data_IF_438245997079
#
_entry.id   IF_438245997079
#
_cell.length_a   1.000
_cell.length_b   1.000
_cell.length_c   1.000
_cell.angle_alpha   90.00
_cell.angle_beta   90.00
_cell.angle_gamma   90.00
#
_symmetry.space_group_name_H-M   'P 1'
#
loop_
_entity.id
_entity.type
_entity.pdbx_description
1 polymer ?
#
# COMPACT_ATOMS: atom_id res chain seq x y z
N UNK A 1 10.94 16.38 25.12
CA UNK A 1 9.40 16.36 25.41
C UNK A 1 8.54 15.40 25.29
N UNK A 2 8.78 14.79 24.14
CA UNK A 2 7.81 13.64 23.70
C UNK A 2 8.43 12.41 24.51
N UNK A 3 7.73 11.42 25.19
CA UNK A 3 8.20 10.32 25.36
C UNK A 3 8.00 8.85 24.72
N UNK A 4 7.10 9.25 23.19
CA UNK A 4 6.29 8.45 23.00
C UNK A 4 5.80 8.89 21.41
N UNK A 5 5.13 7.60 21.26
CA UNK A 5 4.24 7.91 19.81
C UNK A 5 2.72 7.27 19.89
N UNK A 6 1.74 8.06 19.86
CA UNK A 6 0.38 7.05 20.06
C UNK A 6 0.15 6.99 18.47
N UNK A 7 -0.39 5.96 18.44
CA UNK A 7 -1.18 5.65 17.23
C UNK A 7 -2.50 5.13 17.13
N UNK A 8 -3.42 5.80 15.97
CA UNK A 8 -4.58 5.65 15.74
C UNK A 8 -4.78 4.72 14.26
N UNK A 9 -5.89 3.92 14.52
CA UNK A 9 -6.24 2.92 13.30
C UNK A 9 -7.51 2.99 13.41
N UNK A 10 -8.49 3.06 12.45
CA UNK A 10 -10.02 3.20 12.35
C UNK A 10 -10.56 1.66 11.70
N UNK A 11 -10.36 1.07 10.47
CA UNK A 11 -10.96 -0.12 10.22
C UNK A 11 -10.61 -1.50 11.09
N UNK A 12 -9.96 -1.19 11.25
CA UNK A 12 -9.41 -2.39 12.30
C UNK A 12 -10.72 -2.51 13.80
N UNK A 13 -10.96 -1.20 13.78
CA UNK A 13 -12.50 -0.81 15.35
C UNK A 13 -13.33 -1.42 15.19
N UNK A 14 -13.59 -1.51 13.92
CA UNK A 14 -14.76 -1.64 13.10
C UNK A 14 -15.41 -3.71 13.19
N UNK A 15 -14.16 -4.53 13.12
CA UNK A 15 -14.04 -6.18 13.57
C UNK A 15 -14.38 -6.75 15.14
N UNK A 16 -14.51 -7.34 14.68
CA UNK A 16 -15.06 -8.49 15.87
C UNK A 16 -14.07 -8.39 16.97
N UNK A 17 -14.57 -8.46 18.53
CA UNK A 17 -13.41 -8.38 19.27
C UNK A 17 -12.39 -9.49 19.01
N UNK A 18 -12.47 -10.52 18.64
CA UNK A 18 -11.24 -11.85 18.14
C UNK A 18 -10.77 -11.21 16.96
N UNK A 19 -11.28 -10.73 15.75
CA UNK A 19 -10.39 -10.38 14.48
C UNK A 19 -10.05 -8.93 15.13
N UNK A 20 -10.23 -8.25 15.43
CA UNK A 20 -9.53 -7.18 16.04
C UNK A 20 -8.68 -7.30 16.66
N UNK A 21 -8.40 -7.97 17.71
CA UNK A 21 -7.32 -8.23 18.41
C UNK A 21 -6.23 -9.35 17.33
N UNK A 22 -6.98 -9.63 16.69
CA UNK A 22 -5.56 -10.19 15.64
C UNK A 22 -5.21 -9.38 14.67
N UNK A 23 -5.85 -8.42 14.59
CA UNK A 23 -5.23 -6.93 13.51
C UNK A 23 -4.31 -6.21 14.42
N UNK A 24 -4.66 -6.41 15.28
CA UNK A 24 -3.97 -5.57 15.94
C UNK A 24 -2.61 -5.91 16.28
N UNK A 25 -2.26 -7.08 16.57
CA UNK A 25 -1.30 -7.99 16.47
C UNK A 25 -0.39 -7.86 15.86
N UNK A 26 -1.25 -8.18 14.90
CA UNK A 26 -0.08 -8.31 13.05
C UNK A 26 0.14 -6.89 12.83
N UNK A 27 -0.75 -5.79 13.42
CA UNK A 27 -0.34 -4.50 12.87
C UNK A 27 1.21 -4.22 13.96
N UNK A 28 0.73 -4.34 15.41
CA UNK A 28 2.33 -4.56 16.27
C UNK A 28 3.40 -5.43 15.62
N UNK A 29 2.89 -6.24 15.34
CA UNK A 29 4.51 -6.94 14.88
C UNK A 29 4.92 -6.71 13.70
N UNK A 30 4.11 -6.00 12.46
CA UNK A 30 4.49 -5.21 11.60
C UNK A 30 5.51 -4.08 11.53
N UNK A 31 5.06 -3.28 12.73
CA UNK A 31 5.42 -2.07 13.00
C UNK A 31 7.20 -2.47 13.88
N UNK A 32 6.81 -2.89 14.81
CA UNK A 32 8.12 -3.82 15.53
C UNK A 32 9.11 -4.23 14.50
N UNK A 33 8.91 -5.07 13.77
CA UNK A 33 9.76 -5.49 12.49
C UNK A 33 10.20 -4.44 11.60
N UNK A 34 9.29 -3.48 10.94
CA UNK A 34 10.11 -2.00 10.50
C UNK A 34 10.81 -1.76 11.25
N UNK A 35 10.56 -1.53 12.46
CA UNK A 35 11.51 -0.60 13.05
C UNK A 35 13.25 -1.23 13.35
N UNK A 36 13.37 -2.47 13.21
CA UNK A 36 14.56 -3.05 12.76
C UNK A 36 15.76 -2.79 14.34
N UNK A 37 14.56 -3.49 15.65
CA UNK A 37 15.58 -3.59 16.89
C UNK A 37 15.50 -2.45 17.67
N UNK A 38 14.85 -1.11 17.24
CA UNK A 38 14.40 -0.35 18.17
C UNK A 38 13.79 -0.27 19.42
N UNK A 39 14.60 -0.16 20.60
CA UNK A 39 13.76 -0.44 22.01
C UNK A 39 12.76 -0.02 22.03
N UNK A 40 11.45 0.06 21.95
CA UNK A 40 10.01 0.15 22.10
C UNK A 40 9.30 -0.34 22.93
N UNK A 41 8.39 0.13 24.03
CA UNK A 41 7.46 -0.48 24.95
C UNK A 41 6.08 -0.35 24.01
N UNK A 42 4.95 -1.15 24.00
CA UNK A 42 4.14 -1.36 23.57
C UNK A 42 3.28 -1.55 24.52
N UNK A 43 2.18 -0.73 24.58
CA UNK A 43 1.07 -0.45 25.64
C UNK A 43 -0.39 -0.48 24.86
N UNK A 44 -1.55 -0.49 25.26
CA UNK A 44 -2.84 -0.63 24.40
C UNK A 44 -3.40 0.47 25.40
N UNK A 45 -4.28 0.97 24.65
CA UNK A 45 -5.14 2.04 25.64
C UNK A 45 -6.42 1.75 25.07
N UNK A 46 -7.75 1.64 24.70
CA UNK A 46 -9.10 2.23 24.15
C UNK A 46 -9.05 2.60 22.70
N UNK A 47 -8.51 1.36 22.07
CA UNK A 47 -8.90 1.82 20.54
C UNK A 47 -7.39 2.65 20.16
N UNK A 48 -6.01 2.67 20.90
CA UNK A 48 -4.91 3.23 20.29
C UNK A 48 -3.42 2.22 20.99
N UNK A 49 -2.82 2.37 20.13
CA UNK A 49 -1.48 1.99 19.97
C UNK A 49 -0.56 3.27 20.71
N UNK A 50 0.41 2.99 22.17
CA UNK A 50 1.24 3.52 22.12
C UNK A 50 2.65 3.02 22.39
N UNK A 51 3.62 4.03 21.41
CA UNK A 51 5.08 3.55 21.94
C UNK A 51 5.43 4.20 22.81
N UNK A 52 6.27 3.37 23.61
CA UNK A 52 7.20 4.09 24.91
C UNK A 52 8.50 3.82 24.21
N UNK A 53 9.21 5.41 23.82
CA UNK A 53 10.66 5.33 23.51
C UNK A 53 11.44 6.81 24.04
N UNK A 54 12.55 6.52 24.25
CA UNK A 54 13.42 7.58 24.28
C UNK A 54 13.81 8.78 23.12
N UNK A 55 13.30 7.78 21.97
CA UNK A 55 13.66 8.99 20.75
C UNK A 55 12.38 8.54 19.90
N UNK A 56 11.46 9.27 19.63
CA UNK A 56 10.57 9.28 18.72
C UNK A 56 10.85 9.16 16.92
N UNK A 57 11.97 10.05 16.81
CA UNK A 57 12.27 10.16 15.34
C UNK A 57 12.22 8.45 14.77
N UNK A 58 12.74 7.58 14.49
CA UNK A 58 12.84 6.60 14.31
C UNK A 58 11.69 5.72 13.63
N UNK A 59 10.36 5.77 14.71
CA UNK A 59 9.38 5.30 14.73
C UNK A 59 8.80 6.67 13.40
N UNK A 60 8.67 7.67 13.86
CA UNK A 60 8.16 9.12 12.81
C UNK A 60 8.47 8.54 11.58
N UNK A 61 10.01 8.04 10.89
CA UNK A 61 10.75 7.69 9.55
C UNK A 61 9.75 6.15 9.60
N UNK A 62 9.14 5.48 9.90
CA UNK A 62 8.36 4.38 9.51
C UNK A 62 6.93 4.34 9.47
N UNK A 63 6.60 4.44 10.69
CA UNK A 63 4.87 4.94 10.10
C UNK A 63 4.33 5.51 9.23
N UNK A 64 4.39 6.48 8.34
CA UNK A 64 3.91 6.96 7.05
C UNK A 64 3.79 5.97 6.54
N UNK A 65 4.51 4.65 6.54
CA UNK A 65 4.62 3.62 5.08
C UNK A 65 3.96 2.45 5.45
N UNK A 66 3.17 2.37 7.34
CA UNK A 66 2.29 0.97 7.84
C UNK A 66 1.15 1.44 7.72
N UNK A 67 0.23 0.53 6.59
CA UNK A 67 -1.10 0.00 6.20
C UNK A 67 -1.25 -0.50 7.69
N UNK A 68 -2.80 0.07 8.08
CA UNK A 68 -3.37 -0.01 9.18
C UNK A 68 -3.45 1.23 10.18
N UNK A 69 -2.41 2.14 9.97
CA UNK A 69 -2.10 3.18 10.64
C UNK A 69 -2.99 4.35 9.99
N UNK A 70 -3.76 5.27 10.67
CA UNK A 70 -4.29 6.27 10.16
C UNK A 70 -3.79 7.54 10.21
N UNK A 71 -3.40 7.73 11.56
CA UNK A 71 -2.17 9.15 11.72
C UNK A 71 -1.50 8.30 13.07
N UNK A 72 -0.65 8.81 13.43
CA UNK A 72 0.24 9.16 14.17
C UNK A 72 0.78 10.19 15.09
N UNK A 73 1.47 10.47 16.23
CA UNK A 73 1.53 11.84 17.03
C UNK A 73 2.64 11.38 17.97
N UNK A 74 3.95 11.77 17.83
CA UNK A 74 4.90 12.17 18.64
C UNK A 74 4.23 12.42 19.97
N UNK A 75 3.91 12.14 21.43
CA UNK A 75 3.51 12.69 22.21
C UNK A 75 3.81 12.47 23.60
N UNK A 76 3.60 12.99 24.80
CA UNK A 76 4.00 12.89 26.05
C UNK A 76 2.45 12.27 26.62
N UNK A 77 2.90 10.76 26.77
CA UNK A 77 2.25 10.26 28.04
C UNK A 77 2.48 10.12 29.36
N UNK A 78 1.48 10.61 30.72
CA UNK A 78 1.05 11.36 31.85
C UNK A 78 -0.11 10.47 32.53
N UNK A 79 -0.36 10.62 33.37
CA UNK A 79 -1.32 10.39 34.78
C UNK A 79 -2.56 11.96 34.59
N UNK A 80 -3.45 10.83 34.54
CA UNK A 80 -3.96 12.55 34.05
C UNK A 80 -4.26 13.37 35.50
N UNK A 81 -4.25 13.02 36.78
CA UNK A 81 -3.41 14.22 37.50
C UNK A 81 -2.73 14.79 37.58
N UNK A 82 -1.38 14.92 36.82
CA UNK A 82 -0.35 15.91 36.12
C UNK A 82 -0.75 16.35 35.06
N UNK A 83 -1.82 16.36 34.59
CA UNK A 83 -2.04 17.63 33.34
C UNK A 83 -2.04 18.69 33.43
N UNK A 84 -2.54 19.42 34.44
CA UNK A 84 -2.22 21.10 34.91
C UNK A 84 -0.95 20.67 34.78
N UNK A 85 -0.18 20.46 35.82
CA UNK A 85 1.49 20.57 36.16
C UNK A 85 1.98 20.75 34.73
N UNK A 86 1.74 19.55 34.08
CA UNK A 86 2.70 19.04 32.98
C UNK A 86 2.27 20.35 31.73
N UNK A 87 1.05 21.26 31.31
CA UNK A 87 0.77 22.33 31.08
C UNK A 87 1.45 23.27 31.13
N UNK A 88 1.73 23.81 32.33
CA UNK A 88 2.39 24.79 33.04
C UNK A 88 3.69 25.27 32.70
N UNK A 89 4.55 23.72 32.92
CA UNK A 89 5.30 23.74 32.40
C UNK A 89 6.41 23.81 30.91
N UNK A 90 5.31 22.91 30.14
CA UNK A 90 5.15 22.90 28.62
C UNK A 90 4.79 23.81 27.92
N UNK A 91 3.21 24.67 28.37
CA UNK A 91 3.14 25.89 27.32
C UNK A 91 3.66 26.38 26.03
N UNK A 92 4.48 27.30 26.37
CA UNK A 92 5.67 27.37 25.39
C UNK A 92 6.12 26.78 24.39
N UNK A 93 6.42 25.15 24.98
CA UNK A 93 7.06 24.49 23.96
C UNK A 93 6.47 23.31 23.07
N UNK A 94 4.88 23.55 23.88
CA UNK A 94 3.65 23.23 22.64
C UNK A 94 2.67 23.67 22.04
N UNK A 95 2.94 25.36 22.25
CA UNK A 95 2.67 26.55 21.08
C UNK A 95 3.41 26.89 20.46
N UNK A 96 5.13 27.04 20.74
CA UNK A 96 6.24 27.61 19.89
C UNK A 96 5.66 28.80 19.63
N UNK A 97 5.99 29.48 18.50
CA UNK A 97 6.31 30.49 18.21
C UNK A 97 4.72 30.74 17.02
N UNK A 98 3.87 30.23 17.51
CA UNK A 98 2.24 30.15 16.45
C UNK A 98 1.47 31.89 17.78
N UNK A 99 1.05 32.33 16.58
CA UNK A 99 0.37 33.91 17.28
C UNK A 99 -1.18 33.27 17.62
N UNK A 100 -1.73 31.79 17.17
CA UNK A 100 -3.29 31.75 17.78
C UNK A 100 -3.13 30.05 18.01
N UNK A 101 -3.53 29.41 18.54
CA UNK A 101 -3.85 28.02 19.43
C UNK A 101 -5.48 27.86 19.93
N UNK A 102 -5.64 26.49 19.76
CA UNK A 102 -6.77 25.87 20.20
C UNK A 102 -6.40 24.55 20.73
N UNK A 103 -7.21 23.84 22.22
CA UNK A 103 -7.37 22.81 22.31
C UNK A 103 -8.10 22.25 22.01
N UNK A 104 -8.11 21.05 22.08
CA UNK A 104 -8.89 19.94 21.44
C UNK A 104 -8.80 18.63 22.28
N UNK A 105 -9.78 18.50 23.40
CA UNK A 105 -9.99 17.49 23.73
C UNK A 105 -10.58 15.99 23.66
N UNK A 106 -10.81 14.87 23.65
CA UNK A 106 -11.15 13.22 23.68
C UNK A 106 -10.96 12.49 24.76
N UNK A 107 -12.04 12.11 25.20
CA UNK A 107 -11.99 11.63 26.41
C UNK A 107 -12.55 10.52 26.04
N UNK A 108 -12.34 9.43 26.81
CA UNK A 108 -13.06 7.91 26.51
C UNK A 108 -12.87 7.09 28.41
N UNK A 109 -14.19 6.93 28.60
CA UNK A 109 -13.95 6.23 30.44
C UNK A 109 -15.09 7.51 30.87
N UNK A 110 -15.46 7.20 32.29
CA UNK A 110 -16.40 8.24 33.41
C UNK A 110 -15.21 8.84 33.87
N UNK A 111 -15.53 10.26 33.26
CA UNK A 111 -15.24 11.50 34.38
C UNK A 111 -16.11 12.50 34.74
N UNK A 112 -15.73 12.94 35.42
CA UNK A 112 -16.64 14.17 36.21
C UNK A 112 -16.71 15.35 35.36
N UNK A 113 -15.75 15.44 34.15
CA UNK A 113 -15.76 16.90 33.33
C UNK A 113 -16.12 16.23 32.05
N UNK A 114 -16.69 16.83 31.25
CA UNK A 114 -16.49 16.85 29.73
C UNK A 114 -15.26 17.15 29.05
N UNK A 115 -15.16 16.66 27.49
CA UNK A 115 -14.52 16.72 26.80
C UNK A 115 -14.29 18.85 26.31
N UNK A 116 -15.32 19.61 26.47
CA UNK A 116 -15.21 21.29 26.55
C UNK A 116 -14.53 21.74 28.26
N UNK A 117 -15.10 20.96 29.04
CA UNK A 117 -14.63 21.50 30.40
C UNK A 117 -13.03 21.59 30.29
N UNK A 118 -12.54 20.29 30.01
CA UNK A 118 -11.15 20.12 29.30
C UNK A 118 -10.63 20.93 28.49
N UNK A 119 -10.98 21.46 27.29
CA UNK A 119 -10.74 22.40 26.71
C UNK A 119 -10.66 23.67 26.85
N UNK A 120 -11.54 24.08 27.74
CA UNK A 120 -11.69 25.24 28.32
C UNK A 120 -10.65 25.86 29.50
N UNK A 121 -10.57 24.41 30.57
CA UNK A 121 -9.19 24.58 31.60
C UNK A 121 -8.23 24.63 31.27
N UNK A 122 -7.72 23.48 30.17
CA UNK A 122 -6.50 23.62 29.57
C UNK A 122 -6.00 24.87 29.21
N UNK A 123 -7.33 25.60 27.74
CA UNK A 123 -6.81 26.79 27.22
C UNK A 123 -6.82 27.68 27.89
N UNK A 124 -7.57 28.09 29.15
CA UNK A 124 -7.33 29.43 30.05
C UNK A 124 -6.13 28.80 30.64
N UNK A 125 -4.97 27.87 31.29
CA UNK A 125 -4.14 27.52 31.86
C UNK A 125 -3.34 27.84 30.71
N UNK A 126 -3.52 27.53 29.19
CA UNK A 126 -2.24 28.20 28.28
C UNK A 126 -2.02 29.27 28.22
N UNK A 127 -3.21 30.41 28.28
CA UNK A 127 -3.68 32.13 27.93
C UNK A 127 -2.52 32.27 29.04
N UNK A 128 -2.95 31.82 30.39
CA UNK A 128 -1.74 32.39 31.47
C UNK A 128 -0.96 32.50 31.35
N UNK A 129 -0.17 31.57 30.92
CA UNK A 129 1.56 31.18 30.55
C UNK A 129 2.13 31.97 29.50
N UNK A 130 1.55 31.75 28.73
CA UNK A 130 1.89 31.98 26.86
C UNK A 130 1.39 33.39 26.40
N UNK A 131 0.13 33.50 27.15
CA UNK A 131 -0.29 35.42 26.16
C UNK A 131 -0.86 34.78 24.87
N UNK A 132 -1.17 33.58 24.34
CA UNK A 132 -0.99 33.24 23.06
C UNK A 132 -2.64 33.36 22.52
N UNK A 133 -3.14 34.19 21.83
CA UNK A 133 -4.82 34.56 21.28
C UNK A 133 -5.79 33.03 21.24
N UNK A 134 -6.31 32.91 21.42
CA UNK A 134 -7.27 31.97 21.24
C UNK A 134 -7.86 31.80 19.67
N UNK A 135 -7.84 30.75 19.05
CA UNK A 135 -8.53 30.62 17.10
C UNK A 135 -9.57 29.60 17.77
N UNK A 136 -10.83 29.01 17.82
CA UNK A 136 -11.26 27.89 18.19
C UNK A 136 -11.68 28.06 16.30
N UNK A 137 -11.44 28.43 15.64
CA UNK A 137 -12.10 27.94 14.05
C UNK A 137 -10.96 28.29 12.79
N UNK A 138 -9.43 28.78 12.97
CA UNK A 138 -8.44 28.90 12.27
C UNK A 138 -7.83 29.03 12.94
N UNK A 139 -7.20 28.08 13.78
CA UNK A 139 -5.81 28.06 14.74
C UNK A 139 -4.82 27.54 14.02
N UNK A 140 -3.55 28.32 14.51
CA UNK A 140 -1.97 27.96 13.21
C UNK A 140 -1.69 27.23 14.63
N UNK A 141 -2.21 26.90 15.75
CA UNK A 141 -1.46 25.81 16.31
C UNK A 141 -2.21 24.44 17.09
N UNK A 142 -2.97 23.60 17.27
CA UNK A 142 -3.60 22.91 17.91
C UNK A 142 -3.17 21.93 19.32
N UNK A 143 -3.48 22.05 19.98
CA UNK A 143 -2.89 20.86 20.92
C UNK A 143 -4.25 20.07 21.41
N UNK A 144 -3.99 18.61 21.32
CA UNK A 144 -4.62 17.67 21.21
C UNK A 144 -4.43 16.99 23.06
N UNK A 145 -5.59 16.37 23.71
CA UNK A 145 -5.42 15.97 24.48
C UNK A 145 -6.44 15.11 24.43
N UNK A 146 -6.18 13.11 24.50
CA UNK A 146 -6.86 12.54 24.78
C UNK A 146 -6.66 11.63 26.27
N UNK A 147 -7.50 11.78 27.06
CA UNK A 147 -7.60 11.13 27.58
C UNK A 147 -8.67 9.52 27.83
N UNK A 148 -7.87 8.73 28.65
CA UNK A 148 -8.34 7.39 28.64
C UNK A 148 -8.02 6.59 29.51
N UNK A 149 -9.43 6.21 30.30
CA UNK A 149 -9.42 6.15 31.94
C UNK A 149 -8.77 7.56 33.16
N UNK A 150 -7.58 7.21 33.46
CA UNK A 150 -6.64 7.71 34.24
C UNK A 150 -5.41 8.33 33.47
N UNK A 151 -5.40 7.95 32.12
CA UNK A 151 -3.88 7.89 31.01
C UNK A 151 -4.08 9.21 30.12
N UNK A 152 -3.43 9.81 29.95
CA UNK A 152 -3.08 11.16 29.35
C UNK A 152 -2.26 11.31 28.28
N UNK A 153 -2.57 11.65 27.29
CA UNK A 153 -1.94 11.82 25.97
C UNK A 153 -2.16 13.24 25.28
N UNK A 154 -0.85 14.19 25.30
CA UNK A 154 -0.89 15.64 24.81
C UNK A 154 0.18 15.67 23.46
N UNK A 155 -0.28 16.08 22.57
CA UNK A 155 0.48 16.22 21.64
C UNK A 155 0.12 17.46 20.21
N UNK A 156 0.54 17.72 19.51
CA UNK A 156 0.69 19.31 18.95
C UNK A 156 0.89 18.97 17.77
N UNK A 157 0.99 17.53 16.76
CA UNK A 157 0.57 17.42 15.50
C UNK A 157 -0.07 16.13 15.59
N UNK A 158 -0.35 15.80 14.05
CA UNK A 158 -0.97 14.89 13.41
C UNK A 158 -0.28 14.57 12.06
N UNK A 159 0.44 13.57 12.12
CA UNK A 159 0.73 12.83 10.74
C UNK A 159 0.16 11.71 10.69
N UNK A 160 -0.23 11.86 9.04
CA UNK A 160 -1.36 10.84 8.11
C UNK A 160 -0.07 9.80 7.91
N UNK A 161 -1.02 8.63 7.83
CA UNK A 161 -1.18 7.04 7.18
C UNK A 161 -1.39 7.18 6.47
N UNK A 162 -0.92 5.51 5.62
CA UNK A 162 -1.49 5.06 5.12
C UNK A 162 -3.17 4.78 4.74
N UNK A 163 -3.48 4.70 6.28
CA UNK A 163 -4.36 3.78 6.48
C UNK A 163 -5.05 2.43 5.99
N UNK A 164 -6.02 1.37 5.87
CA UNK A 164 -6.10 0.47 5.18
C UNK A 164 -6.08 -0.65 6.76
N UNK A 165 -5.72 -1.65 6.05
CA UNK A 165 -5.54 -3.29 7.10
C UNK A 165 -3.77 -3.70 6.84
N UNK A 166 -3.77 -4.15 8.17
CA UNK A 166 -2.05 -4.34 8.59
C UNK A 166 -2.03 -5.51 7.12
N UNK A 167 -0.95 -5.22 6.50
CA UNK A 167 -0.26 -6.50 5.63
C UNK A 167 -0.46 -7.93 6.08
N UNK A 168 -0.69 -8.74 5.69
CA UNK A 168 -1.02 -10.47 6.45
C UNK A 168 -2.15 -10.77 7.05
N UNK A 169 -2.97 -9.14 7.11
CA UNK A 169 -4.70 -9.63 7.56
C UNK A 169 -5.50 -10.45 6.74
N UNK A 170 -5.14 -9.94 4.94
CA UNK A 170 -6.42 -11.15 4.34
C UNK A 170 -5.71 -11.25 3.14
N UNK A 171 -5.05 -12.58 3.58
CA UNK A 171 -4.14 -13.55 2.59
C UNK A 171 -2.93 -12.95 2.01
N UNK A 172 -3.04 -14.16 0.87
CA UNK A 172 -1.72 -13.62 -0.31
C UNK A 172 -2.30 -13.82 -1.35
N UNK A 173 -1.73 -12.82 -2.18
CA UNK A 173 -2.31 -13.03 -3.91
C UNK A 173 -0.97 -12.33 -4.45
N UNK A 174 -1.14 -13.37 -6.02
CA UNK A 174 0.11 -13.07 -6.95
C UNK A 174 -0.38 -11.55 -7.80
N UNK A 175 0.50 -10.29 -7.99
CA UNK A 175 0.18 -9.62 -8.70
C UNK A 175 1.13 -9.64 -9.94
N UNK A 176 0.46 -9.34 -11.11
CA UNK A 176 1.00 -8.82 -12.69
C UNK A 176 1.67 -7.51 -12.06
N UNK A 177 2.94 -8.03 -12.33
CA UNK A 177 3.22 -6.25 -12.34
C UNK A 177 4.08 -6.11 -12.81
N UNK A 178 4.07 -5.09 -13.74
CA UNK A 178 5.24 -4.09 -14.85
C UNK A 178 5.84 -3.30 -14.57
N UNK A 179 6.63 -2.92 -14.96
CA UNK A 179 7.61 -1.66 -15.09
C UNK A 179 6.40 -0.44 -15.60
N UNK A 180 5.52 -0.49 -16.06
CA UNK A 180 4.11 0.45 -16.38
C UNK A 180 3.38 0.94 -14.83
N UNK A 181 2.96 2.36 -14.73
CA UNK A 181 2.42 3.02 -14.21
C UNK A 181 0.95 2.35 -13.15
N UNK A 182 0.43 1.55 -13.94
CA UNK A 182 -0.76 1.06 -13.87
C UNK A 182 -0.91 -0.30 -12.17
N UNK A 183 -0.33 -0.98 -12.49
CA UNK A 183 0.10 -2.25 -12.01
C UNK A 183 0.55 -1.98 -11.00
N UNK A 184 1.83 -1.23 -10.56
CA UNK A 184 2.29 -0.80 -9.18
C UNK A 184 1.10 -0.50 -8.06
N UNK A 185 0.35 0.66 -8.53
CA UNK A 185 -0.34 1.13 -8.14
C UNK A 185 -2.05 -0.06 -7.38
N UNK A 186 -2.24 -1.02 -8.32
CA UNK A 186 -2.85 -2.28 -8.04
C UNK A 186 -2.37 -3.42 -7.23
N UNK A 187 -0.93 -3.22 -7.03
CA UNK A 187 -0.60 -4.17 -6.02
C UNK A 187 -0.28 -2.89 -4.66
N UNK A 188 -0.02 -2.10 -4.60
CA UNK A 188 -0.17 -1.10 -4.07
C UNK A 188 -1.77 -1.11 -2.87
N UNK A 189 -2.80 -1.06 -3.82
CA UNK A 189 -4.15 -1.18 -3.49
C UNK A 189 -5.04 -2.29 -2.84
N UNK A 190 -4.24 -3.50 -2.94
CA UNK A 190 -3.98 -4.67 -2.28
C UNK A 190 -3.48 -5.07 -1.02
N UNK A 191 -2.10 -4.50 -0.81
CA UNK A 191 -1.55 -4.09 0.51
C UNK A 191 -2.16 -3.79 1.67
N UNK A 192 -2.79 -2.15 0.92
CA UNK A 192 -3.54 -1.50 1.57
C UNK A 192 -5.14 -2.36 1.89
N UNK A 193 -5.30 -2.88 1.21
CA UNK A 193 -6.17 -3.71 1.94
C UNK A 193 -6.06 -5.39 2.64
N UNK A 194 -4.41 -5.58 2.80
CA UNK A 194 -3.79 -5.87 4.19
C UNK A 194 -3.91 -7.31 3.08
N UNK A 195 -3.60 -7.68 2.29
CA UNK A 195 -2.68 -9.10 1.39
C UNK A 195 -1.74 -8.87 1.32
N UNK A 196 -0.82 -9.79 1.99
CA UNK A 196 0.79 -10.13 1.08
C UNK A 196 0.63 -10.12 -0.50
N UNK A 197 1.73 -8.98 -1.07
CA UNK A 197 1.38 -9.28 -2.62
C UNK A 197 2.65 -9.72 -2.96
N UNK A 198 2.67 -10.98 -3.85
CA UNK A 198 3.89 -11.61 -4.80
C UNK A 198 3.74 -11.00 -5.96
N UNK A 199 4.30 -10.08 -6.38
CA UNK A 199 4.61 -9.49 -7.73
C UNK A 199 5.26 -10.50 -8.98
N UNK A 200 4.67 -10.74 -9.82
CA UNK A 200 5.06 -11.50 -11.20
C UNK A 200 5.42 -10.52 -12.33
N UNK A 201 6.44 -10.94 -13.22
CA UNK A 201 6.84 -10.03 -14.12
C UNK A 201 7.04 -11.02 -15.14
N UNK A 202 6.32 -10.91 -16.54
CA UNK A 202 6.31 -11.63 -17.63
C UNK A 202 7.96 -10.88 -17.97
N UNK A 203 8.70 -11.49 -17.99
CA UNK A 203 10.39 -10.84 -19.21
C UNK A 203 9.88 -11.65 -20.33
N UNK A 204 10.10 -10.15 -21.57
CA UNK A 204 9.83 -10.89 -22.96
C UNK A 204 11.02 -10.09 -23.52
N UNK A 205 12.76 -10.10 -23.23
CA UNK A 205 13.37 -8.93 -23.95
C UNK A 205 13.49 -8.85 -25.32
N UNK A 206 13.69 -7.92 -26.19
CA UNK A 206 14.12 -7.75 -27.73
C UNK A 206 15.51 -7.50 -28.19
N UNK A 207 16.02 -8.44 -28.29
CA UNK A 207 17.68 -8.02 -28.56
C UNK A 207 18.53 -7.92 -27.58
N UNK A 208 18.59 -8.20 -26.48
CA UNK A 208 19.08 -7.67 -25.04
C UNK A 208 18.71 -6.61 -24.45
N UNK A 209 17.65 -5.95 -24.82
CA UNK A 209 16.96 -5.34 -24.20
C UNK A 209 16.69 -4.97 -22.76
N UNK A 210 16.89 -4.97 -21.56
CA UNK A 210 16.65 -5.20 -20.44
C UNK A 210 15.91 -3.79 -19.45
N UNK A 211 15.87 -2.86 -20.25
CA UNK A 211 15.01 -1.39 -19.56
C UNK A 211 13.55 -2.21 -18.76
N UNK A 212 12.62 -3.23 -19.44
CA UNK A 212 11.30 -3.03 -19.22
C UNK A 212 11.87 -4.16 -17.48
N UNK A 213 12.89 -4.75 -17.52
CA UNK A 213 13.48 -5.42 -15.87
C UNK A 213 13.93 -4.09 -14.94
N UNK A 214 14.85 -3.58 -15.78
CA UNK A 214 14.98 -2.00 -14.42
C UNK A 214 13.92 -1.42 -14.04
N UNK A 215 13.14 -0.85 -15.14
CA UNK A 215 12.11 -0.40 -14.62
C UNK A 215 10.94 -1.15 -13.56
N UNK A 216 10.78 -2.69 -13.69
CA UNK A 216 10.41 -3.29 -12.78
C UNK A 216 10.93 -3.07 -11.18
N UNK A 217 12.42 -4.12 -11.47
CA UNK A 217 13.23 -3.74 -10.24
C UNK A 217 13.19 -2.21 -9.78
N UNK A 218 13.23 -1.02 -9.88
CA UNK A 218 12.81 -0.12 -9.28
C UNK A 218 11.74 0.38 -8.85
N UNK A 219 10.46 -0.08 -9.12
CA UNK A 219 9.00 -0.10 -8.89
C UNK A 219 9.45 -1.20 -7.72
N UNK A 220 10.18 -2.37 -7.90
CA UNK A 220 9.81 -3.08 -6.58
C UNK A 220 10.69 -2.50 -5.23
N UNK A 221 11.55 -1.69 -5.46
CA UNK A 221 12.27 -0.87 -4.57
C UNK A 221 11.13 -0.09 -3.76
N UNK A 222 10.31 0.73 -4.40
CA UNK A 222 9.19 1.43 -4.08
C UNK A 222 8.07 0.48 -3.21
N UNK A 223 7.45 -0.29 -3.98
CA UNK A 223 6.65 -1.75 -3.10
C UNK A 223 7.28 -2.05 -1.82
N UNK A 224 8.84 -2.28 -1.81
CA UNK A 224 9.31 -2.76 -1.06
C UNK A 224 8.92 -1.70 0.23
N UNK A 225 9.74 -0.90 0.00
CA UNK A 225 9.42 0.27 1.41
C UNK A 225 7.44 0.24 1.68
N UNK A 226 6.85 0.34 1.12
CA UNK A 226 5.47 0.39 1.68
C UNK A 226 5.43 -0.95 1.75
N UNK A 227 6.03 -2.20 2.14
CA UNK A 227 5.91 -3.14 2.67
C UNK A 227 6.18 -3.76 4.10
N UNK A 228 6.45 -2.67 4.86
CA UNK A 228 6.83 -2.51 6.50
C UNK A 228 6.17 -3.62 7.23
N UNK A 229 7.35 -4.89 7.73
CA UNK A 229 7.38 -5.37 8.63
C UNK A 229 7.02 -7.11 7.67
N UNK A 230 6.73 -6.89 5.99
CA UNK A 230 6.74 -8.05 5.66
C UNK A 230 7.88 -8.14 4.12
N UNK A 231 8.54 -9.20 4.21
CA UNK A 231 9.39 -9.12 3.23
C UNK A 231 8.29 -8.78 1.74
N UNK A 232 8.94 -8.22 0.95
CA UNK A 232 8.71 -8.17 -0.87
C UNK A 232 9.34 -9.37 -1.48
N UNK A 233 8.63 -10.42 -2.11
CA UNK A 233 9.15 -11.71 -2.66
C UNK A 233 8.34 -11.34 -3.44
N UNK A 234 9.51 -11.20 -4.98
CA UNK A 234 9.25 -10.88 -6.24
C UNK A 234 9.50 -11.96 -7.31
N UNK A 235 9.08 -12.17 -8.54
CA UNK A 235 9.22 -13.41 -9.40
C UNK A 235 8.64 -12.85 -10.73
N UNK A 236 10.14 -13.62 -11.29
CA UNK A 236 9.81 -13.60 -13.20
C UNK A 236 9.89 -14.40 -13.99
N UNK A 237 9.31 -14.70 -14.85
CA UNK A 237 9.90 -15.78 -15.86
C UNK A 237 10.04 -15.13 -17.53
N UNK A 238 10.90 -15.76 -18.08
CA UNK A 238 10.69 -15.74 -19.64
C UNK A 238 9.42 -15.94 -20.00
N UNK A 239 8.84 -15.03 -20.93
CA UNK A 239 7.89 -14.99 -21.18
C UNK A 239 7.74 -14.56 -22.91
N UNK A 240 9.05 -14.31 -23.56
CA UNK A 240 10.04 -14.30 -25.44
C UNK A 240 9.07 -15.54 -26.37
N UNK A 241 8.96 -16.40 -25.70
CA UNK A 241 8.86 -18.05 -26.67
C UNK A 241 7.56 -17.85 -26.89
N UNK A 242 6.76 -17.44 -25.74
CA UNK A 242 5.18 -17.59 -25.98
C UNK A 242 4.76 -16.49 -27.23
N UNK A 243 5.31 -15.24 -26.82
CA UNK A 243 5.15 -14.04 -27.73
C UNK A 243 5.27 -14.57 -29.06
N UNK A 244 6.48 -15.05 -29.12
CA UNK A 244 6.52 -15.31 -30.73
C UNK A 244 5.33 -16.90 -31.26
N UNK A 245 5.10 -17.59 -30.62
CA UNK A 245 4.28 -18.72 -31.15
C UNK A 245 2.87 -18.34 -31.14
N UNK A 246 2.44 -17.29 -30.19
CA UNK A 246 1.24 -16.48 -30.30
C UNK A 246 0.96 -16.17 -31.40
N UNK A 247 2.11 -14.96 -32.22
CA UNK A 247 2.65 -14.36 -33.13
C UNK A 247 2.28 -14.78 -34.57
N UNK A 248 2.98 -16.13 -34.22
CA UNK A 248 3.02 -16.73 -35.08
C UNK A 248 1.54 -17.26 -35.97
N UNK A 249 1.30 -17.89 -35.11
CA UNK A 249 -0.22 -18.92 -35.18
C UNK A 249 -2.10 -17.62 -35.49
N UNK A 250 -1.60 -16.65 -34.26
CA UNK A 250 -2.64 -15.87 -34.41
C UNK A 250 -2.18 -14.44 -33.94
N UNK A 251 -1.73 -13.53 -35.15
CA UNK A 251 -1.21 -12.29 -34.76
C UNK A 251 -2.61 -11.87 -34.07
N UNK A 252 -3.98 -11.88 -34.48
CA UNK A 252 -4.60 -10.58 -34.43
C UNK A 252 -4.86 -10.68 -32.78
N UNK A 253 -5.18 -12.16 -32.18
CA UNK A 253 -5.41 -12.42 -30.90
C UNK A 253 -4.40 -12.64 -29.63
N UNK A 254 -3.03 -12.09 -30.39
CA UNK A 254 -1.39 -12.40 -29.41
C UNK A 254 -1.11 -11.48 -28.40
N UNK A 255 -2.42 -10.14 -27.43
CA UNK A 255 -2.31 -9.73 -26.66
C UNK A 255 -3.25 -10.82 -25.50
N UNK A 256 -4.15 -11.52 -26.29
CA UNK A 256 -5.44 -12.07 -25.40
C UNK A 256 -4.52 -13.24 -25.32
N UNK A 257 -4.01 -14.46 -25.55
CA UNK A 257 -2.88 -15.16 -25.76
C UNK A 257 -2.02 -14.95 -24.69
N UNK A 258 -1.32 -13.78 -24.66
CA UNK A 258 -0.42 -13.66 -23.78
C UNK A 258 -1.30 -13.59 -22.39
N UNK A 259 -2.19 -12.55 -22.49
CA UNK A 259 -2.50 -12.39 -21.08
C UNK A 259 -3.30 -13.86 -20.55
N UNK A 260 -3.71 -14.81 -21.38
CA UNK A 260 -3.94 -16.53 -20.94
C UNK A 260 -2.84 -16.85 -20.44
N UNK A 261 -1.85 -16.97 -20.85
CA UNK A 261 -0.51 -17.47 -20.32
C UNK A 261 -0.32 -17.41 -19.40
N UNK A 262 0.01 -15.38 -19.05
CA UNK A 262 0.36 -14.99 -17.72
C UNK A 262 -0.56 -15.22 -16.60
N UNK A 263 -2.16 -15.64 -16.95
CA UNK A 263 -2.78 -15.66 -15.91
C UNK A 263 -2.38 -17.47 -15.00
N UNK A 264 -1.95 -18.59 -16.30
CA UNK A 264 -1.96 -19.74 -15.95
C UNK A 264 -0.24 -19.74 -15.26
N UNK A 265 0.53 -18.98 -15.46
CA UNK A 265 1.69 -18.95 -15.32
C UNK A 265 1.70 -18.52 -13.48
N UNK A 266 0.21 -17.57 -13.51
CA UNK A 266 -0.05 -16.82 -12.16
C UNK A 266 -0.40 -17.62 -11.04
N UNK A 267 -1.25 -18.68 -11.65
CA UNK A 267 -1.76 -19.65 -11.05
C UNK A 267 -0.80 -20.69 -10.51
N UNK A 268 0.16 -21.26 -11.16
CA UNK A 268 0.89 -22.09 -11.12
C UNK A 268 2.11 -21.34 -9.78
N UNK A 269 2.08 -19.99 -9.89
CA UNK A 269 3.00 -19.71 -8.42
C UNK A 269 1.95 -18.82 -7.77
N UNK A 270 0.66 -19.19 -7.37
CA UNK A 270 -0.26 -18.98 -6.50
C UNK A 270 -0.07 -20.55 -5.49
N UNK A 271 -0.18 -21.52 -6.15
CA UNK A 271 -0.33 -23.09 -5.93
C UNK A 271 1.14 -23.05 -4.45
N UNK A 272 2.36 -22.23 -5.70
CA UNK A 272 3.51 -22.28 -4.64
C UNK A 272 3.77 -21.82 -3.58
N UNK A 273 3.22 -20.47 -3.80
CA UNK A 273 2.96 -19.48 -2.42
C UNK A 273 1.80 -19.28 -1.63
N UNK A 274 0.77 -20.29 -1.84
CA UNK A 274 -0.42 -20.28 -1.36
C UNK A 274 -0.98 -18.83 -0.91
N UNK A 275 -1.24 -18.58 -2.64
CA UNK A 275 -1.99 -17.33 -2.48
C UNK A 275 -3.65 -18.07 -3.02
N UNK A 276 -4.45 -16.56 -3.46
CA UNK A 276 -5.70 -17.20 -3.52
C UNK A 276 -6.24 -16.55 -4.35
N UNK A 277 -5.73 -15.06 -4.98
CA UNK A 277 -6.52 -14.80 -5.93
C UNK A 277 -5.36 -13.92 -6.82
N UNK A 278 -5.51 -13.65 -8.09
CA UNK A 278 -4.72 -13.25 -9.07
C UNK A 278 -5.55 -11.40 -8.92
N UNK A 279 -4.13 -10.69 -9.07
CA UNK A 279 -4.55 -8.99 -9.35
C UNK A 279 -3.85 -8.84 -10.56
N UNK A 280 -4.48 -7.39 -11.58
CA UNK A 280 -3.96 -6.93 -12.57
C UNK A 280 -4.12 -5.61 -12.29
N UNK A 281 -3.42 -4.72 -12.80
CA UNK A 281 -3.70 -3.01 -13.30
C UNK A 281 -4.49 -3.08 -14.27
N UNK A 282 -5.17 -3.96 -14.81
CA UNK A 282 -6.55 -3.37 -15.77
C UNK A 282 -7.02 -2.03 -15.37
N UNK A 283 -7.50 -1.15 -16.69
CA UNK A 283 -8.09 -0.48 -16.46
C UNK A 283 -9.41 -1.19 -17.85
N UNK A 284 -10.51 -0.68 -17.59
CA UNK A 284 -11.95 -1.28 -18.91
C UNK A 284 -11.53 0.06 -20.14
N UNK A 285 -11.40 -0.69 -20.74
CA UNK A 285 -11.22 0.36 -22.66
C UNK A 285 -10.03 0.81 -22.57
N UNK A 286 -9.15 0.94 -21.70
CA UNK A 286 -7.93 1.60 -22.00
C UNK A 286 -7.34 1.01 -23.16
N UNK A 287 -7.37 -0.01 -23.12
CA UNK A 287 -6.62 -0.72 -24.79
C UNK A 287 -7.50 -1.86 -24.79
N UNK A 288 -6.80 -2.54 -26.49
CA UNK A 288 -8.47 -2.93 -27.08
C UNK A 288 -8.22 -4.81 -25.84
N UNK A 289 -6.70 -5.00 -25.65
CA UNK A 289 -7.80 -5.96 -24.71
C UNK A 289 -8.05 -6.20 -23.84
N UNK A 290 -8.01 -5.13 -23.22
CA UNK A 290 -9.45 -4.66 -21.66
C UNK A 290 -10.75 -3.56 -22.32
N UNK A 291 -11.38 -4.67 -23.37
CA UNK A 291 -12.67 -4.66 -23.39
C UNK A 291 -13.54 -5.55 -22.44
N UNK A 292 -14.60 -5.84 -22.22
CA UNK A 292 -15.96 -6.99 -21.56
C UNK A 292 -15.53 -8.27 -21.98
N UNK A 293 -15.54 -8.08 -23.52
CA UNK A 293 -15.61 -9.30 -24.43
C UNK A 293 -14.25 -9.71 -23.99
N UNK A 294 -12.94 -9.26 -24.09
CA UNK A 294 -11.88 -9.43 -24.08
C UNK A 294 -11.62 -10.19 -22.37
N UNK A 295 -12.07 -9.09 -21.89
CA UNK A 295 -11.44 -9.95 -20.50
C UNK A 295 -12.59 -11.00 -20.02
N UNK A 296 -13.56 -11.73 -20.65
CA UNK A 296 -14.12 -12.55 -20.02
C UNK A 296 -13.64 -13.49 -20.91
N UNK A 297 -12.67 -13.80 -22.04
CA UNK A 297 -12.27 -14.69 -22.42
C UNK A 297 -11.10 -14.61 -22.17
N UNK A 298 -10.35 -13.41 -21.74
CA UNK A 298 -9.17 -13.51 -20.69
C UNK A 298 -8.84 -14.47 -19.44
N UNK A 299 -10.11 -14.20 -18.62
CA UNK A 299 -10.85 -14.23 -17.48
C UNK A 299 -10.66 -16.21 -17.38
N UNK A 300 -11.31 -17.03 -18.17
CA UNK A 300 -11.32 -18.33 -17.89
C UNK A 300 -10.19 -18.64 -18.02
N UNK A 301 -8.70 -18.14 -18.14
CA UNK A 301 -7.61 -19.07 -18.49
C UNK A 301 -7.69 -18.75 -16.50
N UNK A 302 -7.78 -18.24 -15.61
CA UNK A 302 -7.46 -18.34 -14.19
C UNK A 302 -8.38 -19.40 -13.61
N UNK A 303 -7.80 -20.03 -12.89
CA UNK A 303 -7.83 -21.15 -11.59
C UNK A 303 -8.31 -20.29 -10.50
N UNK A 304 -8.29 -18.82 -10.60
CA UNK A 304 -8.33 -18.24 -8.80
C UNK A 304 -9.26 -16.64 -9.30
N UNK A 305 -9.89 -16.09 -8.47
CA UNK A 305 -10.41 -14.89 -8.64
C UNK A 305 -9.30 -13.55 -9.00
N UNK A 306 -9.54 -12.71 -10.25
CA UNK A 306 -8.71 -12.01 -10.68
C UNK A 306 -9.64 -10.70 -10.02
N UNK A 307 -8.31 -10.03 -9.71
CA UNK A 307 -8.72 -8.61 -9.01
C UNK A 307 -8.40 -7.53 -9.58
N UNK A 308 -9.10 -6.52 -10.09
CA UNK A 308 -8.57 -5.34 -10.70
C UNK A 308 -9.25 -4.12 -9.85
N UNK A 309 -8.10 -3.63 -9.29
CA UNK A 309 -8.08 -2.15 -8.62
C UNK A 309 -8.33 -1.37 -9.21
N UNK A 310 -7.92 -1.20 -10.11
CA UNK A 310 -8.13 -0.20 -11.15
C UNK A 310 -9.32 -0.20 -12.26
N UNK A 311 -10.14 -1.20 -12.26
CA UNK A 311 -11.21 -1.13 -13.33
C UNK A 311 -12.35 -0.08 -13.70
N UNK A 312 -12.44 0.92 -12.55
CA UNK A 312 -13.13 2.07 -12.96
C UNK A 312 -12.13 3.22 -12.66
N UNK A 313 -11.03 3.25 -13.19
CA UNK A 313 -10.32 4.41 -12.96
C UNK A 313 -9.93 4.67 -14.15
N UNK A 314 -9.71 6.49 -14.54
CA UNK A 314 -9.03 6.78 -15.40
C UNK A 314 -7.76 7.00 -15.36
N UNK A 315 -7.22 7.32 -16.07
CA UNK A 315 -5.82 7.57 -16.11
C UNK A 315 -4.67 8.32 -15.59
N UNK A 316 -5.91 9.71 -15.22
CA UNK A 316 -5.28 10.90 -14.20
C UNK A 316 -5.45 10.29 -12.66
N UNK A 317 -6.37 9.79 -12.83
CA UNK A 317 -6.49 9.12 -11.02
C UNK A 317 -5.71 8.40 -10.36
N UNK A 318 -5.48 7.24 -11.63
CA UNK A 318 -3.54 5.97 -11.28
C UNK A 318 -2.51 6.99 -11.10
N UNK A 319 -2.23 8.19 -12.13
CA UNK A 319 -1.41 8.74 -12.00
C UNK A 319 -0.99 10.04 -11.23
N UNK A 320 -2.01 10.47 -9.92
CA UNK A 320 -1.97 10.58 -8.63
C UNK A 320 -1.53 9.67 -7.99
N UNK A 321 -2.01 9.07 -7.67
CA UNK A 321 -2.05 7.42 -6.77
C UNK A 321 -0.56 7.33 -6.82
N UNK A 322 -0.22 7.07 -8.40
CA UNK A 322 1.08 6.73 -8.87
C UNK A 322 2.02 7.75 -8.10
N UNK A 323 2.00 9.07 -8.27
CA UNK A 323 2.77 10.30 -7.94
C UNK A 323 2.80 9.92 -5.92
N UNK A 324 1.35 9.63 -5.45
CA UNK A 324 1.54 9.65 -4.01
C UNK A 324 2.52 8.48 -3.73
N UNK A 325 2.06 7.89 -4.21
CA UNK A 325 3.10 6.79 -3.84
C UNK A 325 4.41 6.44 -4.03
N UNK A 326 5.10 7.33 -4.90
CA UNK A 326 6.32 6.75 -5.35
C UNK A 326 6.89 6.40 -6.73
N UNK A 327 5.61 5.45 -7.06
CA UNK A 327 6.01 4.92 -8.25
C UNK A 327 5.81 5.48 -9.69
N UNK A 328 5.49 6.67 -10.10
CA UNK A 328 5.05 7.29 -11.28
C UNK A 328 6.71 7.58 -11.39
N UNK A 329 7.70 7.84 -11.41
CA UNK A 329 8.82 8.52 -12.15
C UNK A 329 10.10 7.35 -11.65
N UNK A 330 9.64 6.02 -10.92
CA UNK A 330 9.98 5.15 -11.40
C UNK A 330 9.67 3.98 -12.39
N UNK A 331 8.28 3.91 -12.86
CA UNK A 331 7.79 3.91 -13.92
C UNK A 331 8.12 4.98 -15.82
N UNK A 332 8.60 5.97 -15.20
CA UNK A 332 9.20 6.67 -16.21
C UNK A 332 10.39 7.11 -16.60
N UNK A 333 11.37 6.28 -16.22
CA UNK A 333 12.56 6.53 -16.21
C UNK A 333 13.04 5.73 -17.74
N UNK A 334 13.88 6.78 -18.25
CA UNK A 334 14.42 6.26 -19.65
C UNK A 334 15.70 5.72 -19.24
N UNK A 335 15.92 4.34 -19.68
CA UNK A 335 16.88 3.98 -19.81
C UNK A 335 17.70 3.58 -21.26
N UNK A 336 19.27 4.78 -21.15
CA UNK A 336 19.67 4.82 -22.28
C UNK A 336 20.76 2.93 -22.48
N UNK A 337 19.70 2.12 -23.64
CA UNK A 337 20.13 1.05 -23.74
C UNK A 337 21.64 1.41 -24.63
N UNK A 338 21.61 2.35 -25.67
CA UNK A 338 21.74 2.88 -26.60
C UNK A 338 21.27 2.66 -27.75
N UNK A 339 19.45 2.22 -27.63
CA UNK A 339 18.65 1.96 -28.68
C UNK A 339 17.86 2.63 -28.27
N UNK A 340 16.97 3.26 -29.56
CA UNK A 340 15.82 4.20 -29.59
C UNK A 340 15.03 3.72 -28.08
N UNK A 341 14.39 4.58 -27.40
CA UNK A 341 13.12 4.27 -26.34
C UNK A 341 11.72 3.86 -26.93
N UNK A 342 12.12 2.26 -26.79
CA UNK A 342 10.98 1.31 -27.36
C UNK A 342 9.29 1.58 -26.81
N UNK A 343 8.92 2.58 -26.91
CA UNK A 343 7.38 2.85 -26.19
C UNK A 343 6.23 1.50 -26.47
N UNK A 344 6.42 0.34 -25.74
CA UNK A 344 5.47 -0.68 -26.03
C UNK A 344 6.29 -2.02 -26.28
N UNK A 345 5.12 -2.93 -26.34
CA UNK A 345 5.42 -4.82 -26.31
C UNK A 345 5.84 -4.64 -28.20
N UNK A 346 7.21 -5.06 -28.28
CA UNK A 346 7.13 -5.42 -29.18
C UNK A 346 6.34 -6.61 -30.46
N UNK A 347 5.83 -7.36 -29.98
CA UNK A 347 4.75 -8.45 -30.36
C UNK A 347 3.41 -7.87 -30.54
N UNK A 348 3.04 -6.25 -30.16
CA UNK A 348 1.47 -6.06 -30.16
C UNK A 348 1.33 -6.04 -31.88
N UNK A 349 -0.15 -6.04 -31.78
CA UNK A 349 -0.20 -6.67 -33.85
C UNK A 349 -0.80 -5.21 -33.91
N UNK A 350 -0.62 -4.75 -34.86
CA UNK A 350 -1.41 -3.48 -36.02
C UNK A 350 -2.74 -3.40 -35.66
N UNK A 351 -3.57 -4.70 -36.02
CA UNK A 351 -4.61 -4.67 -35.76
C UNK A 351 -5.04 -5.61 -34.44
N UNK A 352 -5.47 -4.79 -33.39
CA UNK A 352 -5.47 -5.81 -32.39
C UNK A 352 -7.05 -6.28 -31.93
N UNK A 353 -7.49 -7.38 -32.18
CA UNK A 353 -8.79 -7.84 -31.54
C UNK A 353 -9.33 -7.16 -30.24
N UNK A 354 -10.57 -6.43 -30.21
CA UNK A 354 -11.16 -6.03 -29.50
C UNK A 354 -12.30 -6.38 -29.44
N UNK A 355 -12.45 -7.76 -29.94
CA UNK A 355 -13.65 -8.52 -29.33
C UNK A 355 -13.23 -10.16 -29.74
N UNK A 356 -13.43 -10.91 -28.66
CA UNK A 356 -12.53 -12.28 -29.10
C UNK A 356 -13.88 -13.17 -28.44
N UNK A 357 -14.02 -14.30 -29.04
CA UNK A 357 -14.81 -15.70 -28.78
C UNK A 357 -13.93 -16.62 -28.27
N UNK A 358 -14.67 -16.65 -27.14
CA UNK A 358 -14.03 -18.31 -26.50
C UNK A 358 -13.41 -19.53 -26.94
N UNK A 359 -14.35 -19.74 -27.79
CA UNK A 359 -14.32 -21.11 -28.67
C UNK A 359 -13.22 -20.68 -29.74
N UNK A 360 -13.09 -19.71 -30.47
CA UNK A 360 -11.91 -19.59 -31.05
C UNK A 360 -10.38 -19.43 -30.80
N UNK A 361 -10.40 -18.79 -29.40
CA UNK A 361 -9.45 -18.86 -28.80
C UNK A 361 -8.86 -20.11 -28.18
N UNK A 362 -9.69 -21.02 -27.70
CA UNK A 362 -9.46 -22.58 -27.08
C UNK A 362 -9.03 -23.01 -28.59
N UNK A 363 -9.42 -23.11 -29.63
CA UNK A 363 -9.21 -23.81 -30.99
C UNK A 363 -7.60 -23.58 -31.38
N UNK A 364 -7.24 -21.98 -31.32
CA UNK A 364 -6.10 -21.61 -31.32
C UNK A 364 -5.44 -22.22 -30.26
N UNK A 365 -5.19 -22.26 -29.12
CA UNK A 365 -4.25 -22.93 -27.84
C UNK A 365 -4.15 -24.47 -28.28
N UNK A 366 -5.19 -25.09 -28.49
CA UNK A 366 -5.14 -26.52 -28.83
C UNK A 366 -4.12 -26.66 -30.12
N UNK A 367 -4.30 -25.78 -30.66
CA UNK A 367 -2.57 -25.78 -31.78
C UNK A 367 -1.39 -25.41 -31.67
N UNK A 368 -1.47 -25.03 -30.16
CA UNK A 368 -0.23 -24.13 -29.56
C UNK A 368 0.67 -24.85 -28.40
N UNK A 369 0.20 -26.25 -28.22
CA UNK A 369 0.69 -27.04 -27.14
C UNK A 369 0.82 -26.23 -26.06
N UNK A 370 -0.08 -25.22 -25.58
CA UNK A 370 -0.03 -24.47 -24.22
C UNK A 370 0.39 -25.29 -23.14
N UNK A 371 -0.20 -26.96 -23.20
CA UNK A 371 0.64 -27.22 -21.49
C UNK A 371 2.73 -27.03 -21.61
N UNK A 372 3.04 -27.22 -22.83
CA UNK A 372 4.49 -27.79 -22.58
C UNK A 372 5.07 -26.11 -22.98
N UNK A 373 3.91 -25.26 -23.07
CA UNK A 373 4.70 -23.55 -23.44
C UNK A 373 4.41 -23.35 -21.48
N UNK A 374 3.36 -23.40 -21.26
CA UNK A 374 3.21 -23.10 -19.75
C UNK A 374 4.33 -23.66 -19.17
N UNK A 375 4.77 -25.19 -19.55
CA UNK A 375 5.90 -25.77 -18.44
C UNK A 375 7.05 -24.62 -18.64
N UNK A 376 7.88 -24.94 -20.11
CA UNK A 376 8.80 -23.84 -19.92
C UNK A 376 8.77 -22.82 -19.39
N UNK A 377 7.36 -21.46 -19.39
CA UNK A 377 7.38 -20.42 -18.92
C UNK A 377 7.50 -21.01 -16.76
N UNK A 378 7.08 -21.54 -16.38
CA UNK A 378 6.66 -22.32 -14.90
C UNK A 378 8.49 -22.82 -14.73
N UNK A 379 9.40 -23.22 -15.50
CA UNK A 379 10.72 -24.03 -15.48
C UNK A 379 11.61 -22.54 -14.94
N UNK A 380 11.57 -21.71 -16.11
CA UNK A 380 11.87 -20.30 -15.68
C UNK A 380 11.78 -19.29 -14.92
N UNK A 381 11.20 -19.61 -14.26
CA UNK A 381 10.35 -19.13 -12.41
C UNK A 381 11.64 -18.61 -11.62
N UNK A 382 11.89 -17.36 -11.47
CA UNK A 382 12.97 -16.76 -10.34
C UNK A 382 12.71 -16.27 -9.32
N UNK A 383 12.71 -16.44 -8.21
CA UNK A 383 12.83 -15.06 -7.67
C UNK A 383 13.64 -14.20 -7.36
N UNK A 384 13.06 -13.08 -7.64
CA UNK A 384 14.04 -11.57 -7.19
C UNK A 384 14.02 -11.37 -6.08
N UNK A 385 15.88 -10.78 -5.81
CA UNK A 385 16.18 -10.45 -4.29
C UNK A 385 16.13 -8.76 -4.31
N UNK A 386 14.81 -7.62 -4.08
CA UNK A 386 15.03 -6.33 -3.87
C UNK A 386 15.27 -5.72 -3.19
#
# INVERSE_FOLDING_TARGET
>A
MWNGVLIAYSEIALKSPPVRRRFINILIKNILSGLGGVSVKVDQFGGRIFLECGDVEPICRVLPYVFGVVYFAPCTHIKLENLKEFIRMNAANLIGNAKSFAVRARREGKHEFTSLDLERSIGGLIVEVVKCKVDLKNPEKVVYIEVRGNECFIYNSKIKSPGGLPIGSSGKVVCLVSGGIDSPVAAWMMMKRGCIVYPLFAYFPRGGDESDLLRYIEVLKVLKHWSVGVPLRAYTYRHEHNLIEFRKAAPKYTCILCRRMMYRVANELAKKVNAKAIVTGENLAQVASQTLSNLQTIDEASELPVFRPLIGFDKVETERIAREIGTYDKSCIRVNTGCLPRTGCWAKPSKPATASNLQDIKAIEEKLNINELLKKSVESLKEIRV
#
